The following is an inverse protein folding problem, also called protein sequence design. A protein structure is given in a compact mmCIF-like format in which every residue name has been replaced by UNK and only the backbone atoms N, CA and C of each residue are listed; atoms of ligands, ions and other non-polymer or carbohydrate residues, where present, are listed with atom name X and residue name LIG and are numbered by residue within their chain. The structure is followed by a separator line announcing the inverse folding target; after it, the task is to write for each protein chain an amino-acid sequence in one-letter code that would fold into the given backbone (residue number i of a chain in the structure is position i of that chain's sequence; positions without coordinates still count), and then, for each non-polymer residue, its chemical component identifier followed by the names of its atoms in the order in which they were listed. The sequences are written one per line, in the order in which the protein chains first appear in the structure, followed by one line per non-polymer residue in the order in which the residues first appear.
data_IF_656176479744
#
_entry.id   IF_656176479744
#
_cell.length_a   1.000
_cell.length_b   1.000
_cell.length_c   1.000
_cell.angle_alpha   90.00
_cell.angle_beta   90.00
_cell.angle_gamma   90.00
#
_symmetry.space_group_name_H-M   'P 1'
#
loop_
_entity.id
_entity.type
_entity.pdbx_description
1 polymer ?
#
# COMPACT_ATOMS: atom_id res chain seq x y z
N UNK A 1 15.87 15.78 -16.77
CA UNK A 1 15.20 15.90 -15.72
C UNK A 1 16.16 14.97 -14.79
N UNK A 2 16.43 14.93 -13.19
CA UNK A 2 16.64 13.84 -12.15
C UNK A 2 15.44 12.86 -11.87
N UNK A 3 15.71 11.85 -11.91
CA UNK A 3 15.24 10.50 -12.23
C UNK A 3 15.94 9.25 -11.25
N UNK A 4 15.06 8.78 -10.10
CA UNK A 4 15.13 7.63 -9.56
C UNK A 4 15.34 6.39 -10.62
N UNK A 5 16.61 5.83 -11.44
CA UNK A 5 16.39 4.71 -11.87
C UNK A 5 17.18 3.19 -11.33
N UNK A 6 16.48 1.92 -11.87
CA UNK A 6 16.89 0.78 -11.28
C UNK A 6 16.84 -0.44 -12.89
N UNK A 7 17.62 -0.97 -12.75
CA UNK A 7 17.38 -2.80 -13.96
C UNK A 7 17.07 -3.52 -13.28
N UNK A 8 15.93 -3.82 -13.28
CA UNK A 8 14.87 -4.46 -12.86
C UNK A 8 15.41 -6.02 -13.05
N UNK A 9 15.79 -7.05 -12.16
CA UNK A 9 16.85 -8.33 -12.03
C UNK A 9 18.36 -8.63 -11.89
N UNK A 10 18.54 -7.48 -11.56
CA UNK A 10 19.74 -6.75 -11.31
C UNK A 10 20.23 -6.30 -9.99
N UNK A 11 20.42 -6.45 -8.87
CA UNK A 11 21.14 -5.95 -7.70
C UNK A 11 22.13 -4.57 -7.61
N UNK A 12 21.28 -3.94 -6.95
CA UNK A 12 22.34 -3.05 -7.02
C UNK A 12 22.67 -1.75 -8.18
N UNK A 13 22.04 -1.71 -8.89
CA UNK A 13 21.86 -1.29 -10.07
C UNK A 13 21.09 0.37 -9.82
N UNK A 14 20.26 0.78 -8.96
CA UNK A 14 19.68 1.37 -8.29
C UNK A 14 20.48 2.91 -8.48
N UNK A 15 20.06 3.73 -8.91
CA UNK A 15 20.67 5.28 -9.24
C UNK A 15 20.24 6.69 -9.18
N UNK A 16 20.45 7.64 -8.70
CA UNK A 16 19.99 8.57 -9.79
C UNK A 16 20.75 8.79 -10.83
N UNK A 17 19.86 9.47 -11.77
CA UNK A 17 20.37 9.93 -13.29
C UNK A 17 19.96 10.76 -14.44
N UNK A 18 20.24 11.79 -14.91
CA UNK A 18 19.68 12.06 -15.58
C UNK A 18 19.47 11.80 -17.14
N UNK A 19 17.82 11.75 -17.00
CA UNK A 19 16.57 10.92 -18.21
C UNK A 19 16.25 12.43 -18.95
N UNK A 20 15.79 11.99 -19.78
CA UNK A 20 14.82 12.64 -20.86
C UNK A 20 13.62 13.84 -20.65
N UNK A 21 13.52 14.72 -20.20
CA UNK A 21 12.00 15.47 -19.98
C UNK A 21 10.73 15.03 -20.62
N UNK A 22 10.28 14.95 -19.71
CA UNK A 22 9.15 14.23 -20.29
C UNK A 22 8.14 15.53 -20.85
N UNK A 23 7.33 15.13 -22.09
CA UNK A 23 6.95 15.69 -23.09
C UNK A 23 5.18 15.06 -22.85
N UNK A 24 3.99 15.85 -22.36
CA UNK A 24 2.80 15.68 -22.38
C UNK A 24 2.21 14.98 -23.42
N UNK A 25 1.75 13.87 -23.64
CA UNK A 25 0.61 13.83 -24.99
C UNK A 25 -0.36 14.47 -24.97
N UNK A 26 -0.91 14.50 -26.01
CA UNK A 26 -2.34 15.01 -26.45
C UNK A 26 -3.19 14.18 -25.21
N UNK A 27 -4.20 15.11 -24.62
CA UNK A 27 -4.95 14.72 -23.38
C UNK A 27 -4.30 14.27 -21.77
N UNK A 28 -3.03 14.71 -22.10
CA UNK A 28 -2.57 13.99 -20.96
C UNK A 28 -2.19 15.49 -20.04
N UNK A 29 -2.21 14.91 -18.39
CA UNK A 29 -1.75 16.01 -17.54
C UNK A 29 -0.60 16.27 -16.95
N UNK A 30 -0.11 17.67 -17.54
CA UNK A 30 1.89 17.00 -17.32
C UNK A 30 1.90 17.48 -15.19
N UNK A 31 2.56 17.04 -14.41
CA UNK A 31 3.15 16.46 -13.00
C UNK A 31 4.34 17.06 -13.08
N UNK A 32 4.23 18.16 -12.04
CA UNK A 32 5.51 18.28 -10.95
C UNK A 32 5.36 16.80 -9.88
N UNK A 33 6.32 16.28 -9.46
CA UNK A 33 6.48 14.80 -8.64
C UNK A 33 6.87 15.95 -7.04
N UNK A 34 6.10 15.93 -6.06
CA UNK A 34 7.19 16.27 -4.86
C UNK A 34 7.51 15.36 -4.24
N UNK A 35 6.93 14.50 -3.84
CA UNK A 35 7.18 13.83 -2.84
C UNK A 35 7.07 12.00 -3.51
N UNK A 36 7.48 11.11 -3.03
CA UNK A 36 7.36 9.37 -3.23
C UNK A 36 7.65 9.12 -2.11
N UNK A 37 6.75 8.45 -1.51
CA UNK A 37 6.97 6.99 -0.47
C UNK A 37 7.62 6.07 -0.94
N UNK A 38 8.56 6.00 0.10
CA UNK A 38 9.24 4.36 -0.45
C UNK A 38 8.53 3.56 0.26
N UNK A 39 8.21 2.54 -0.49
CA UNK A 39 7.48 0.52 0.54
C UNK A 39 8.51 -0.17 -0.14
N UNK A 40 8.12 -1.42 0.51
CA UNK A 40 8.71 -2.81 0.14
C UNK A 40 9.50 -3.17 -1.48
N UNK A 41 8.32 -3.18 -1.88
CA UNK A 41 8.10 -3.27 -3.50
C UNK A 41 9.32 -2.35 -4.06
N UNK A 42 9.54 -1.22 -3.91
CA UNK A 42 10.99 -0.18 -4.32
C UNK A 42 12.23 -0.89 -3.91
N UNK A 43 12.10 -1.63 -2.36
CA UNK A 43 13.34 -2.34 -2.21
C UNK A 43 13.49 -3.64 -2.57
N UNK A 44 12.31 -4.53 -2.93
CA UNK A 44 12.99 -5.75 -3.65
C UNK A 44 12.71 -5.48 -4.93
N UNK A 45 12.73 -4.12 -5.97
CA UNK A 45 12.74 -4.06 -6.95
C UNK A 45 14.52 -4.01 -7.26
N UNK A 46 14.82 -2.99 -6.15
CA UNK A 46 16.45 -2.90 -6.09
C UNK A 46 17.38 -3.50 -5.37
N UNK A 47 17.10 -4.65 -5.33
CA UNK A 47 17.28 -6.15 -4.78
C UNK A 47 17.55 -7.18 -6.40
N UNK A 48 16.65 -6.52 -7.05
CA UNK A 48 16.66 -7.39 -8.25
C UNK A 48 15.83 -8.71 -8.33
N UNK A 49 14.53 -8.65 -7.14
CA UNK A 49 14.06 -10.01 -7.03
C UNK A 49 12.43 -9.54 -7.61
N UNK A 50 12.18 -8.57 -8.43
CA UNK A 50 10.54 -7.84 -8.63
C UNK A 50 11.54 -6.86 -9.95
N UNK A 51 9.90 -6.23 -10.43
CA UNK A 51 9.97 -5.57 -11.25
C UNK A 51 10.14 -5.77 -12.82
N UNK A 52 9.15 -5.11 -13.83
CA UNK A 52 10.14 -4.96 -15.15
C UNK A 52 9.83 -3.78 -15.97
N UNK A 53 10.63 -3.76 -16.79
CA UNK A 53 10.84 -2.68 -17.29
C UNK A 53 10.34 -2.26 -18.52
N UNK A 54 9.88 -1.23 -19.25
CA UNK A 54 9.15 -0.98 -20.67
C UNK A 54 9.72 -1.58 -21.53
N UNK A 55 8.78 -1.99 -22.43
CA UNK A 55 9.24 -2.79 -23.69
C UNK A 55 9.81 -2.07 -24.39
N UNK A 56 11.09 -2.99 -24.77
CA UNK A 56 12.37 -2.26 -25.48
C UNK A 56 13.46 -1.59 -24.46
N UNK A 57 13.33 -1.31 -23.21
CA UNK A 57 14.08 -0.29 -22.41
C UNK A 57 15.01 -1.86 -21.42
N UNK A 58 16.07 -1.12 -20.58
CA UNK A 58 16.79 -2.10 -19.67
C UNK A 58 16.45 -1.32 -18.33
N UNK A 59 15.56 -0.54 -18.57
CA UNK A 59 16.17 0.09 -17.08
C UNK A 59 14.56 0.90 -16.64
N UNK A 60 13.89 1.14 -15.56
CA UNK A 60 12.42 1.42 -14.73
C UNK A 60 13.06 2.72 -13.96
N UNK A 61 11.97 3.69 -14.35
CA UNK A 61 12.27 4.92 -12.91
C UNK A 61 10.97 4.04 -11.94
N UNK A 62 11.41 4.58 -10.78
CA UNK A 62 11.21 3.67 -9.96
C UNK A 62 9.90 4.82 -9.32
N UNK A 63 8.80 4.22 -8.06
CA UNK A 63 8.20 5.44 -7.18
C UNK A 63 6.97 5.31 -7.67
N UNK A 64 5.96 4.83 -7.31
CA UNK A 64 4.40 4.28 -7.79
C UNK A 64 3.72 4.99 -6.25
N UNK A 65 4.35 5.49 -5.37
CA UNK A 65 3.58 6.18 -4.44
C UNK A 65 3.92 7.82 -4.15
N UNK A 66 3.39 8.40 -5.40
CA UNK A 66 3.61 9.82 -5.35
C UNK A 66 2.77 11.00 -4.81
N UNK A 67 3.03 12.05 -4.54
CA UNK A 67 2.51 13.07 -4.69
C UNK A 67 2.49 14.05 -5.28
N UNK A 68 2.26 14.82 -6.43
CA UNK A 68 2.24 15.67 -7.48
C UNK A 68 1.81 17.07 -7.41
N UNK A 69 2.10 17.38 -8.21
CA UNK A 69 0.95 19.43 -8.26
C UNK A 69 1.39 18.88 -9.93
N UNK A 70 -0.03 19.52 -10.13
CA UNK A 70 -0.22 19.81 -11.84
C UNK A 70 0.44 20.89 -12.57
N UNK A 71 1.35 21.39 -13.57
CA UNK A 71 2.46 22.02 -13.77
C UNK A 71 1.13 23.58 -14.56
N UNK A 72 0.09 22.34 -15.60
CA UNK A 72 -0.25 23.29 -16.40
C UNK A 72 -1.91 23.41 -15.87
N UNK A 73 -2.88 23.84 -16.29
CA UNK A 73 -4.47 24.32 -16.40
C UNK A 73 -4.55 23.24 -17.93
N UNK A 74 -5.77 22.14 -17.03
CA UNK A 74 -6.39 21.73 -18.52
C UNK A 74 -6.77 20.01 -17.71
N UNK A 75 -8.11 19.18 -18.76
CA UNK A 75 -8.17 18.30 -18.36
C UNK A 75 -9.47 18.00 -17.37
N UNK A 76 -9.67 19.56 -16.54
CA UNK A 76 -10.49 19.64 -15.01
C UNK A 76 -9.69 19.48 -14.03
N UNK A 77 -8.19 19.75 -13.98
CA UNK A 77 -7.49 20.35 -13.39
C UNK A 77 -6.25 21.19 -13.52
N UNK A 78 -6.10 22.39 -12.18
CA UNK A 78 -5.82 23.63 -12.18
C UNK A 78 -4.32 23.39 -11.92
N UNK A 79 -3.49 24.31 -12.36
CA UNK A 79 -2.26 24.44 -11.66
C UNK A 79 -2.22 24.51 -10.72
N UNK A 80 -1.28 23.95 -9.77
CA UNK A 80 -1.11 23.76 -8.29
C UNK A 80 -2.07 23.18 -7.67
N UNK A 81 -2.83 22.08 -8.12
CA UNK A 81 -3.87 20.97 -7.58
C UNK A 81 -3.01 20.18 -7.40
N UNK A 82 -3.11 20.05 -5.93
CA UNK A 82 -2.15 18.41 -5.10
C UNK A 82 -3.14 17.11 -6.16
N UNK A 83 -2.36 16.44 -6.15
CA UNK A 83 -2.60 15.01 -6.96
C UNK A 83 -2.16 13.62 -6.88
N UNK A 84 -2.40 12.42 -6.63
CA UNK A 84 -1.85 11.38 -6.96
C UNK A 84 -2.38 10.20 -8.03
N UNK A 85 -1.83 9.40 -8.32
CA UNK A 85 -2.40 8.69 -9.37
C UNK A 85 -2.51 7.40 -8.91
N UNK A 86 -3.74 6.65 -9.50
CA UNK A 86 -4.03 5.21 -9.62
C UNK A 86 -2.31 4.28 -10.05
N UNK A 87 -2.25 3.28 -9.86
CA UNK A 87 -0.77 2.67 -10.10
C UNK A 87 -0.83 1.61 -11.21
N UNK A 88 -1.74 1.14 -11.27
CA UNK A 88 -2.43 0.11 -12.12
C UNK A 88 -2.72 0.50 -13.38
N UNK A 89 -2.31 0.20 -14.75
CA UNK A 89 -2.90 0.20 -16.11
C UNK A 89 -3.84 -0.74 -16.81
N UNK A 90 -4.89 -0.49 -16.64
CA UNK A 90 -5.87 -2.10 -17.41
C UNK A 90 -4.92 -2.75 -18.83
N UNK A 91 -5.05 -3.76 -18.77
CA UNK A 91 -4.62 -4.93 -20.39
C UNK A 91 -5.44 -4.49 -21.01
N UNK A 92 -6.57 -3.58 -21.06
CA UNK A 92 -7.39 -3.38 -22.16
C UNK A 92 -8.57 -4.40 -22.73
N UNK A 93 -8.30 -5.70 -22.21
CA UNK A 93 -9.21 -6.80 -23.45
C UNK A 93 -9.46 -8.32 -21.98
N UNK A 94 -9.46 -7.90 -20.71
CA UNK A 94 -10.09 -8.93 -19.85
C UNK A 94 -11.40 -8.46 -19.61
N UNK A 95 -12.22 -9.20 -18.82
CA UNK A 95 -13.88 -8.74 -18.38
C UNK A 95 -13.40 -7.77 -17.33
N UNK A 96 -12.71 -8.11 -16.03
CA UNK A 96 -12.76 -7.44 -15.29
C UNK A 96 -11.95 -6.01 -15.60
N UNK A 97 -11.07 -5.98 -16.44
CA UNK A 97 -10.63 -4.85 -17.04
C UNK A 97 -11.62 -3.97 -18.09
N UNK A 98 -12.38 -4.69 -19.16
CA UNK A 98 -13.62 -3.63 -19.55
C UNK A 98 -14.85 -3.42 -18.47
N UNK A 99 -14.88 -3.89 -16.76
CA UNK A 99 -15.83 -3.53 -15.97
C UNK A 99 -14.86 -2.13 -15.37
N UNK A 100 -13.95 -1.52 -15.88
CA UNK A 100 -13.55 -0.70 -15.20
C UNK A 100 -13.10 -1.00 -13.71
N UNK A 101 -12.12 -2.08 -13.93
CA UNK A 101 -11.88 -2.92 -12.83
C UNK A 101 -9.92 -3.21 -13.14
N UNK A 102 -9.62 -2.57 -13.34
CA UNK A 102 -7.68 -2.98 -13.59
C UNK A 102 -6.91 -3.57 -12.17
N UNK A 103 -7.30 -3.30 -11.23
CA UNK A 103 -6.73 -3.54 -10.44
C UNK A 103 -7.10 -5.27 -10.06
N UNK A 104 -8.62 -5.83 -10.55
CA UNK A 104 -8.65 -7.15 -10.61
C UNK A 104 -8.34 -8.00 -11.94
N UNK A 105 -7.18 -7.19 -12.53
CA UNK A 105 -7.16 -8.01 -14.38
C UNK A 105 -6.75 -9.09 -14.27
N UNK A 106 -7.29 -10.24 -15.20
CA UNK A 106 -7.34 -11.38 -14.94
C UNK A 106 -6.08 -12.09 -15.92
N UNK A 107 -5.81 -11.48 -16.65
CA UNK A 107 -4.51 -12.18 -17.88
C UNK A 107 -3.32 -11.72 -17.07
N UNK A 108 -3.08 -10.69 -16.27
CA UNK A 108 -1.57 -10.27 -15.90
C UNK A 108 -1.30 -9.16 -16.71
N UNK A 109 -1.61 -8.78 -18.09
CA UNK A 109 -1.14 -8.36 -19.19
C UNK A 109 -0.98 -6.46 -18.52
N UNK A 110 -1.28 -6.58 -17.71
CA UNK A 110 -1.01 -5.04 -17.10
C UNK A 110 0.26 -4.16 -16.88
N UNK A 111 -0.04 -2.97 -16.84
CA UNK A 111 1.65 -2.23 -16.52
C UNK A 111 0.92 -1.73 -15.16
N UNK A 112 2.52 -1.33 -14.17
CA UNK A 112 2.16 -0.56 -13.36
C UNK A 112 3.28 0.34 -12.89
N UNK A 113 2.76 1.72 -12.67
CA UNK A 113 3.77 3.03 -12.79
C UNK A 113 4.87 2.84 -11.28
N UNK A 114 6.27 2.84 -12.37
CA UNK A 114 7.24 2.41 -11.37
C UNK A 114 7.49 1.13 -10.76
N UNK A 115 7.05 -0.15 -11.43
CA UNK A 115 6.88 -1.69 -10.72
C UNK A 115 7.00 -2.55 -12.35
N UNK A 116 6.02 -1.99 -13.48
CA UNK A 116 5.97 -3.49 -14.04
C UNK A 116 5.45 -2.61 -15.35
N UNK A 117 6.17 -2.88 -16.28
CA UNK A 117 6.12 -2.00 -17.76
C UNK A 117 6.15 -0.77 -17.96
N UNK A 118 6.07 0.52 -17.02
CA UNK A 118 5.61 1.58 -16.68
C UNK A 118 6.58 2.31 -16.56
N UNK A 119 7.39 3.61 -16.20
CA UNK A 119 8.19 4.36 -15.99
C UNK A 119 7.37 4.82 -14.43
N UNK A 120 7.64 5.00 -13.45
CA UNK A 120 7.11 5.59 -12.17
C UNK A 120 7.49 6.71 -11.94
N UNK A 121 7.09 7.42 -11.28
CA UNK A 121 6.87 8.59 -10.48
C UNK A 121 8.46 9.29 -9.85
N UNK A 122 9.59 8.85 -9.81
CA UNK A 122 10.60 9.12 -9.19
C UNK A 122 11.56 10.01 -9.95
N UNK A 123 10.72 11.05 -10.68
CA UNK A 123 11.39 12.08 -11.58
C UNK A 123 10.91 13.40 -11.31
N UNK A 124 11.16 14.35 -11.89
CA UNK A 124 10.86 15.70 -11.95
C UNK A 124 9.35 15.99 -12.01
N UNK A 125 9.66 15.70 -13.53
CA UNK A 125 7.99 15.48 -14.36
C UNK A 125 7.76 14.75 -14.91
N UNK A 126 6.04 14.21 -14.67
CA UNK A 126 5.42 12.98 -15.59
C UNK A 126 4.41 13.66 -16.24
N UNK A 127 4.39 12.85 -16.90
CA UNK A 127 2.84 12.94 -17.98
C UNK A 127 1.58 11.89 -17.51
N UNK A 128 0.71 12.47 -17.96
CA UNK A 128 -0.23 11.13 -16.77
C UNK A 128 -2.07 11.53 -17.17
N UNK A 129 -2.37 10.31 -17.98
CA UNK A 129 -3.99 10.64 -17.98
C UNK A 129 -5.23 10.64 -17.29
N UNK A 130 -5.54 11.81 -16.85
CA UNK A 130 -6.60 12.84 -16.11
C UNK A 130 -7.45 11.40 -15.48
N UNK A 131 -7.94 10.60 -16.11
CA UNK A 131 -8.58 9.83 -15.61
C UNK A 131 -8.37 9.12 -14.24
N UNK A 132 -6.53 8.40 -14.40
CA UNK A 132 -5.69 7.73 -13.51
C UNK A 132 -5.70 9.25 -11.86
N UNK A 133 -6.06 10.58 -11.95
CA UNK A 133 -5.52 11.20 -11.36
C UNK A 133 -6.44 11.06 -10.07
N UNK A 134 -5.80 11.32 -9.05
CA UNK A 134 -7.10 11.19 -7.86
C UNK A 134 -6.42 12.95 -7.21
N UNK A 135 -7.41 13.67 -6.47
CA UNK A 135 -7.07 15.00 -6.50
C UNK A 135 -7.19 14.51 -4.75
N UNK A 136 -6.07 15.14 -4.05
CA UNK A 136 -5.60 15.51 -2.75
C UNK A 136 -5.82 16.64 -2.35
N UNK A 137 -7.07 16.74 -1.35
CA UNK A 137 -7.42 18.08 -0.68
C UNK A 137 -6.06 18.54 0.37
N UNK A 138 -6.29 20.03 -0.16
CA UNK A 138 -4.82 21.07 0.37
C UNK A 138 -5.17 20.85 2.14
N UNK A 139 -6.07 20.29 2.83
CA UNK A 139 -5.82 19.94 4.11
C UNK A 139 -4.92 19.10 4.26
N UNK A 140 -4.77 18.15 3.29
CA UNK A 140 -3.57 17.10 3.65
C UNK A 140 -2.18 17.38 3.35
N UNK A 141 -2.08 18.58 2.53
CA UNK A 141 -0.93 18.62 2.23
C UNK A 141 0.11 17.68 2.17
N UNK A 142 1.22 17.23 2.30
CA UNK A 142 2.30 16.77 1.83
C UNK A 142 1.71 14.99 2.79
N UNK A 143 0.77 15.07 3.25
CA UNK A 143 0.45 13.49 3.93
C UNK A 143 -0.07 13.02 2.87
N UNK A 144 -0.74 13.48 1.73
CA UNK A 144 -1.19 12.92 0.22
C UNK A 144 0.09 11.81 -0.26
N UNK A 145 1.17 11.94 0.20
CA UNK A 145 1.69 10.97 -0.28
C UNK A 145 1.71 9.41 0.67
N UNK A 146 0.87 9.01 1.03
CA UNK A 146 -0.07 8.15 2.64
C UNK A 146 -1.07 7.61 1.36
N UNK A 147 -1.87 8.45 0.20
CA UNK A 147 -3.08 8.13 -0.55
C UNK A 147 -2.67 6.34 -0.67
N UNK A 148 -1.78 6.45 -1.96
CA UNK A 148 -1.16 5.04 -2.31
C UNK A 148 -1.31 3.94 -1.26
N UNK A 149 -0.30 4.04 -0.15
CA UNK A 149 -0.60 2.63 0.77
C UNK A 149 -1.94 2.69 1.62
N UNK A 150 -2.17 3.45 1.83
CA UNK A 150 -4.00 4.04 2.75
C UNK A 150 -5.20 2.78 1.72
N UNK A 151 -4.67 3.41 0.53
CA UNK A 151 -5.90 2.84 -1.06
C UNK A 151 -5.79 1.32 -0.76
N UNK A 152 -4.70 1.00 -0.40
CA UNK A 152 -4.55 -1.08 -0.04
C UNK A 152 -5.41 -1.01 0.62
N UNK A 153 -5.13 -0.59 1.65
CA UNK A 153 -5.64 -0.81 2.47
C UNK A 153 -7.56 -0.94 3.01
N UNK A 154 -7.47 0.03 2.43
CA UNK A 154 -9.46 0.16 1.95
C UNK A 154 -9.72 -0.95 1.45
N UNK A 155 -9.16 -1.40 -0.13
CA UNK A 155 -9.70 -2.48 -1.04
C UNK A 155 -9.48 -3.37 -0.08
N UNK A 156 -8.17 -3.79 1.00
CA UNK A 156 -8.20 -4.58 1.74
C UNK A 156 -9.52 -5.06 2.69
N UNK A 157 -10.06 -3.77 3.47
CA UNK A 157 -10.78 -4.02 4.54
C UNK A 157 -12.16 -3.99 3.82
N UNK A 158 -12.44 -3.21 2.71
CA UNK A 158 -13.73 -3.28 1.56
C UNK A 158 -13.82 -4.61 1.36
N UNK A 159 -12.85 -5.42 0.96
CA UNK A 159 -12.92 -6.70 0.24
C UNK A 159 -13.64 -7.87 1.79
N UNK A 160 -12.82 -7.16 2.89
CA UNK A 160 -13.09 -8.32 3.86
C UNK A 160 -14.44 -8.08 4.58
N UNK A 161 -14.97 -6.94 4.17
CA UNK A 161 -16.38 -6.53 4.73
C UNK A 161 -17.69 -7.47 3.56
N UNK A 162 -17.08 -7.15 2.65
CA UNK A 162 -17.87 -7.87 1.01
C UNK A 162 -17.83 -9.36 1.48
N UNK A 163 -16.81 -9.80 1.69
CA UNK A 163 -16.94 -11.19 2.38
C UNK A 163 -17.57 -11.60 3.63
N UNK A 164 -17.39 -11.14 4.63
CA UNK A 164 -18.30 -11.29 5.69
C UNK A 164 -19.46 -11.03 5.94
N UNK A 165 -19.67 -9.64 5.15
CA UNK A 165 -21.46 -9.58 4.38
C UNK A 165 -22.00 -10.72 3.89
N UNK A 166 -21.26 -12.45 3.89
CA UNK A 166 -21.90 -13.37 2.56
C UNK A 166 -23.30 -13.65 3.86
N UNK A 167 -23.40 -13.56 5.31
CA UNK A 167 -23.70 -13.95 6.64
C UNK A 167 -24.05 -12.96 7.63
N UNK A 168 -24.30 -13.00 8.35
CA UNK A 168 -24.58 -11.92 9.78
C UNK A 168 -23.73 -11.65 10.41
N UNK A 169 -22.44 -10.66 9.92
CA UNK A 169 -21.21 -10.24 10.58
C UNK A 169 -21.02 -8.83 11.39
N UNK A 170 -20.44 -9.24 12.05
CA UNK A 170 -20.26 -7.78 12.68
C UNK A 170 -18.67 -7.65 13.40
N UNK A 171 -18.14 -6.31 12.78
CA UNK A 171 -16.75 -6.42 12.69
C UNK A 171 -16.15 -5.24 13.92
N UNK A 172 -16.22 -6.41 15.31
CA UNK A 172 -15.82 -5.54 16.63
C UNK A 172 -14.94 -5.69 17.10
N UNK A 173 -13.97 -6.98 16.58
CA UNK A 173 -12.46 -7.23 17.14
C UNK A 173 -11.51 -7.31 15.71
N UNK A 174 -10.43 -6.66 15.73
CA UNK A 174 -9.85 -7.18 14.62
C UNK A 174 -8.25 -7.14 15.03
N UNK A 175 -7.72 -8.25 14.30
CA UNK A 175 -6.29 -7.96 14.92
C UNK A 175 -4.95 -7.82 13.31
N UNK A 176 -4.28 -6.50 13.83
CA UNK A 176 -3.31 -6.22 12.54
C UNK A 176 -2.19 -7.07 12.71
N UNK A 177 -1.36 -7.83 12.38
CA UNK A 177 0.29 -8.39 11.57
C UNK A 177 1.38 -7.99 11.17
N UNK A 178 1.92 -7.25 12.14
CA UNK A 178 2.91 -6.56 11.31
C UNK A 178 2.58 -4.62 11.95
N UNK A 179 3.50 -4.03 12.38
CA UNK A 179 3.58 -2.74 12.48
C UNK A 179 4.72 -1.47 11.27
N UNK A 180 4.22 -2.42 10.22
CA UNK A 180 4.66 -1.50 9.22
C UNK A 180 3.67 -0.56 8.70
N UNK A 181 4.26 0.20 7.28
CA UNK A 181 3.52 1.50 6.60
C UNK A 181 2.08 0.37 6.64
N UNK A 182 1.45 -0.73 5.70
CA UNK A 182 0.58 -1.22 6.01
C UNK A 182 -0.19 -1.70 7.14
N UNK A 183 0.44 -2.00 7.90
CA UNK A 183 -0.28 -2.48 9.08
C UNK A 183 -0.66 -1.55 10.19
N UNK A 184 0.00 -0.29 10.10
CA UNK A 184 -0.18 1.03 10.68
C UNK A 184 -1.31 1.58 9.99
N UNK A 185 -1.56 1.56 8.70
CA UNK A 185 -2.89 2.82 8.01
C UNK A 185 -3.87 1.65 8.19
N UNK A 186 -3.48 0.50 8.68
CA UNK A 186 -4.83 -0.64 8.50
C UNK A 186 -5.18 -0.18 9.95
N UNK A 187 -4.72 -0.19 10.91
CA UNK A 187 -4.77 -0.04 12.08
C UNK A 187 -5.53 1.79 12.53
N UNK A 188 -5.49 2.33 11.86
CA UNK A 188 -5.85 3.78 11.85
C UNK A 188 -7.04 3.63 11.24
N UNK A 189 -7.15 2.99 9.96
CA UNK A 189 -9.05 2.68 9.27
C UNK A 189 -9.87 2.11 9.86
N UNK A 190 -8.82 1.08 10.60
CA UNK A 190 -10.20 0.24 11.59
C UNK A 190 -10.70 0.91 12.85
N UNK A 191 -9.83 2.01 13.33
CA UNK A 191 -9.87 2.52 14.70
C UNK A 191 -10.66 4.22 14.30
N UNK A 192 -10.89 4.44 12.82
CA UNK A 192 -11.89 5.38 12.76
C UNK A 192 -13.09 4.75 12.41
N UNK A 193 -13.49 3.19 12.27
CA UNK A 193 -14.77 2.37 12.29
C UNK A 193 -14.93 2.17 13.73
N UNK A 194 -14.13 2.51 14.84
CA UNK A 194 -14.58 2.21 16.39
C UNK A 194 -14.23 0.70 16.61
N UNK A 195 -13.71 0.22 15.93
CA UNK A 195 -13.23 -1.45 15.69
C UNK A 195 -12.39 -1.69 17.21
N UNK A 196 -12.17 -2.41 17.62
CA UNK A 196 -11.14 -2.91 19.22
C UNK A 196 -10.11 -3.42 18.14
N UNK A 197 -9.17 -2.34 18.61
CA UNK A 197 -7.74 -3.40 17.30
C UNK A 197 -6.63 -3.28 18.52
N UNK A 198 -6.30 -5.09 17.69
CA UNK A 198 -4.72 -5.01 18.61
C UNK A 198 -3.88 -5.16 17.09
N UNK A 199 -2.65 -5.05 17.60
CA UNK A 199 -1.71 -4.95 16.35
C UNK A 199 -0.54 -5.47 17.26
N UNK A 200 0.10 -6.79 16.17
CA UNK A 200 1.25 -7.15 16.74
C UNK A 200 1.98 -7.36 16.18
N UNK A 201 3.62 -7.10 16.42
CA UNK A 201 4.80 -7.23 15.64
C UNK A 201 6.01 -7.69 16.82
N UNK A 202 7.01 -7.59 16.07
CA UNK A 202 8.61 -7.77 16.76
C UNK A 202 9.18 -6.85 17.72
N UNK A 203 8.92 -5.84 17.37
CA UNK A 203 9.36 -4.31 17.94
C UNK A 203 8.82 -4.62 19.61
N UNK A 204 9.47 -4.13 20.38
CA UNK A 204 8.95 -3.89 21.92
C UNK A 204 7.88 -3.11 21.90
N UNK A 205 7.56 -2.00 21.19
CA UNK A 205 6.31 -0.74 20.99
C UNK A 205 6.14 -0.31 19.82
N UNK A 206 5.19 0.12 19.86
CA UNK A 206 5.04 1.17 18.44
C UNK A 206 4.04 2.27 18.57
N UNK A 207 4.95 2.92 19.33
CA UNK A 207 4.63 4.75 19.31
C UNK A 207 3.09 5.09 18.28
N UNK A 208 3.05 4.88 17.06
CA UNK A 208 2.40 5.05 15.71
C UNK A 208 0.84 4.27 16.00
N UNK A 209 1.34 2.79 16.47
CA UNK A 209 -0.11 1.97 17.03
C UNK A 209 -0.92 2.48 18.45
N UNK A 210 -0.06 2.82 18.68
CA UNK A 210 -0.56 3.61 20.69
C UNK A 210 -1.39 4.78 19.93
N UNK A 211 -0.65 5.79 19.45
CA UNK A 211 -1.35 6.99 19.45
C UNK A 211 -2.98 6.98 18.44
N UNK A 212 -3.54 5.58 17.91
CA UNK A 212 -4.84 5.85 17.52
C UNK A 212 -5.34 4.97 18.40
N UNK A 213 -4.98 4.30 19.58
CA UNK A 213 -5.73 4.38 20.96
C UNK A 213 -5.81 2.98 20.71
N UNK A 214 -4.91 2.14 19.72
CA UNK A 214 -5.29 0.53 19.44
C UNK A 214 -4.48 0.06 20.03
N UNK A 215 -4.63 -1.30 20.82
CA UNK A 215 -3.69 -2.13 21.82
C UNK A 215 -2.41 -2.73 20.94
N UNK A 216 -1.50 -2.37 21.21
CA UNK A 216 -0.22 -3.43 21.00
C UNK A 216 0.24 -4.12 21.64
N UNK A 217 1.01 -5.12 20.82
CA UNK A 217 1.49 -6.29 21.30
C UNK A 217 3.03 -6.95 21.12
N UNK A 218 3.70 -6.63 21.85
CA UNK A 218 5.19 -7.27 20.75
C UNK A 218 5.25 -8.87 21.39
N UNK A 219 5.47 -9.35 19.84
CA UNK A 219 5.63 -10.78 19.68
C UNK A 219 6.71 -11.75 20.14
N UNK A 220 8.17 -10.40 20.53
CA UNK A 220 9.30 -11.28 20.97
C UNK A 220 9.21 -11.74 22.40
N UNK A 221 8.33 -12.71 22.53
CA UNK A 221 8.06 -13.60 23.73
C UNK A 221 6.86 -13.36 24.32
N UNK A 222 5.72 -13.66 23.51
CA UNK A 222 4.18 -13.58 23.49
C UNK A 222 3.65 -13.96 22.99
N UNK A 223 2.72 -15.08 23.01
CA UNK A 223 2.28 -16.12 22.13
C UNK A 223 0.39 -15.12 21.67
N UNK A 224 0.54 -14.77 20.30
CA UNK A 224 -0.54 -13.62 19.88
C UNK A 224 -1.71 -14.76 20.34
N UNK A 225 -1.91 -16.41 20.46
CA UNK A 225 -3.12 -16.81 20.61
C UNK A 225 -3.64 -16.86 21.69
N UNK A 226 -3.10 -16.11 22.85
CA UNK A 226 -3.69 -15.87 24.29
C UNK A 226 -4.36 -14.70 24.08
N UNK A 227 -4.50 -13.42 23.00
CA UNK A 227 -5.74 -12.06 22.75
C UNK A 227 -6.60 -12.81 22.42
N UNK A 228 -7.08 -14.00 22.37
CA UNK A 228 -8.33 -15.13 21.71
C UNK A 228 -8.83 -14.66 20.46
N UNK A 229 -9.81 -14.98 19.96
CA UNK A 229 -10.21 -14.95 18.78
C UNK A 229 -10.46 -13.68 18.05
N UNK A 230 -10.93 -13.10 16.68
CA UNK A 230 -11.17 -11.66 16.27
C UNK A 230 -12.16 -11.84 14.84
N UNK A 231 -13.00 -10.96 15.37
CA UNK A 231 -13.92 -11.23 13.36
C UNK A 231 -12.78 -11.11 12.09
N UNK A 232 -11.71 -9.64 11.99
CA UNK A 232 -11.00 -9.82 11.03
C UNK A 232 -9.33 -9.89 11.52
N UNK A 233 -8.34 -10.56 10.71
CA UNK A 233 -7.15 -10.58 10.95
C UNK A 233 -7.02 -10.00 9.72
N UNK A 234 -5.79 -9.41 9.86
CA UNK A 234 -5.42 -8.58 8.30
C UNK A 234 -3.34 -8.93 8.86
N UNK A 235 -3.04 -9.66 7.85
CA UNK A 235 -1.48 -10.02 8.00
C UNK A 235 -0.49 -8.93 7.33
N UNK A 236 -0.09 -7.71 7.82
CA UNK A 236 0.63 -7.32 6.87
C UNK A 236 2.55 -6.86 6.85
N UNK A 237 2.52 -8.20 7.71
CA UNK A 237 4.29 -8.43 8.01
C UNK A 237 4.88 -8.98 6.90
N UNK A 238 4.10 -9.45 5.53
CA UNK A 238 4.74 -10.49 4.71
C UNK A 238 5.28 -11.88 5.56
N UNK A 239 4.97 -12.50 6.60
CA UNK A 239 5.57 -13.56 7.17
C UNK A 239 4.48 -14.82 7.02
N UNK A 240 5.24 -16.06 5.99
CA UNK A 240 4.45 -17.17 5.64
C UNK A 240 3.80 -17.84 7.28
N UNK A 241 4.30 -17.88 7.84
CA UNK A 241 4.04 -18.64 9.34
C UNK A 241 2.76 -17.65 10.43
N UNK A 242 3.28 -16.49 10.37
CA UNK A 242 1.87 -15.77 10.81
C UNK A 242 0.29 -15.46 9.36
N UNK A 243 0.84 -15.65 8.02
CA UNK A 243 -0.29 -15.96 6.69
C UNK A 243 -0.91 -17.89 7.54
N UNK A 244 0.11 -18.74 8.15
CA UNK A 244 -0.38 -19.83 8.34
C UNK A 244 -1.37 -20.32 9.52
N UNK A 245 -0.81 -19.11 10.29
CA UNK A 245 -1.72 -18.50 12.06
C UNK A 245 -3.10 -18.43 12.03
N UNK A 246 -3.26 -17.35 10.50
CA UNK A 246 -4.61 -16.51 10.40
C UNK A 246 -5.28 -17.05 10.76
N UNK A 247 -5.66 -17.72 9.86
CA UNK A 247 -6.83 -18.68 10.06
C UNK A 247 -7.45 -19.26 11.12
N UNK A 248 -6.43 -19.93 12.39
CA UNK A 248 -7.10 -20.04 13.49
C UNK A 248 -6.79 -19.25 14.54
N UNK A 249 -6.62 -17.86 14.30
CA UNK A 249 -6.74 -16.76 15.40
C UNK A 249 -8.65 -16.25 14.82
N UNK A 250 -9.15 -16.59 13.98
CA UNK A 250 -10.90 -16.07 13.93
C UNK A 250 -11.22 -16.64 14.61
N UNK A 251 -12.61 -15.87 14.90
CA UNK A 251 -13.84 -16.17 15.35
C UNK A 251 -14.75 -17.16 14.56
N UNK A 252 -15.76 -17.90 14.72
CA UNK A 252 -17.25 -18.37 13.97
C UNK A 252 -17.32 -17.04 12.98
N UNK A 253 -17.27 -17.41 11.81
CA UNK A 253 -17.57 -16.87 10.38
C UNK A 253 -16.75 -15.20 10.77
N UNK A 254 -15.36 -15.67 10.55
CA UNK A 254 -14.48 -14.40 10.84
C UNK A 254 -13.86 -14.69 9.28
N UNK A 255 -12.84 -13.65 8.88
CA UNK A 255 -12.37 -12.94 7.58
C UNK A 255 -10.56 -13.02 7.86
N UNK A 256 -10.05 -13.27 7.28
CA UNK A 256 -8.16 -13.12 7.16
C UNK A 256 -8.12 -12.78 5.97
N UNK A 257 -6.97 -11.63 6.01
CA UNK A 257 -6.91 -10.84 4.69
C UNK A 257 -5.18 -10.80 4.63
N UNK A 258 -4.52 -11.39 3.53
CA UNK A 258 -3.15 -11.56 3.71
C UNK A 258 -3.00 -10.42 2.60
N UNK A 259 -2.09 -9.31 3.18
CA UNK A 259 -1.36 -8.04 2.38
C UNK A 259 -0.10 -8.29 1.70
N UNK A 260 0.44 -8.79 3.46
CA UNK A 260 2.30 -9.07 2.86
C UNK A 260 2.63 -10.04 2.05
N UNK A 261 3.93 -9.85 1.65
CA UNK A 261 4.57 -10.65 0.43
C UNK A 261 5.42 -11.28 0.94
N UNK A 262 5.61 -12.57 0.96
CA UNK A 262 6.98 -13.33 1.45
C UNK A 262 7.43 -13.80 0.12
N UNK A 263 8.82 -12.99 0.43
CA UNK A 263 9.81 -13.26 -1.22
C UNK A 263 10.51 -14.49 -1.20
N UNK A 264 10.45 -15.43 -0.03
CA UNK A 264 11.09 -16.58 0.21
C UNK A 264 10.98 -17.62 0.16
N UNK A 265 9.71 -17.79 -0.40
CA UNK A 265 8.73 -19.38 -0.94
C UNK A 265 9.07 -20.54 0.05
N UNK A 266 9.10 -20.13 1.32
CA UNK A 266 9.51 -21.25 2.66
C UNK A 266 8.14 -21.98 2.67
N UNK A 267 8.67 -23.27 3.14
CA UNK A 267 7.48 -24.28 3.48
C UNK A 267 6.80 -23.83 4.82
N UNK A 268 5.88 -23.55 5.53
CA UNK A 268 5.29 -23.41 6.76
C UNK A 268 4.32 -24.59 6.62
N UNK A 269 3.75 -25.38 8.07
CA UNK A 269 3.23 -26.05 8.47
C UNK A 269 1.43 -25.09 8.85
N UNK A 270 0.78 -26.11 8.88
CA UNK A 270 -0.54 -25.62 9.00
C UNK A 270 -1.31 -26.80 9.76
N UNK A 271 -1.83 -26.57 11.24
CA UNK A 271 -2.38 -27.58 11.73
C UNK A 271 -3.93 -27.86 10.81
N UNK A 272 -3.69 -28.88 10.71
CA UNK A 272 -4.57 -29.88 10.21
C UNK A 272 -6.28 -30.07 10.86
N UNK A 273 -6.67 -29.48 11.60
CA UNK A 273 -8.06 -29.10 12.37
C UNK A 273 -7.72 -28.03 12.16
N UNK A 274 -7.15 -26.50 12.20
CA UNK A 274 -7.65 -26.10 11.69
C UNK A 274 -8.39 -25.13 10.32
N UNK A 275 -7.64 -26.27 9.46
CA UNK A 275 -7.79 -25.91 8.05
C UNK A 275 -9.27 -27.38 7.98
N UNK A 276 -9.36 -28.07 8.27
CA UNK A 276 -9.59 -29.34 7.86
C UNK A 276 -11.60 -29.61 8.74
N UNK A 277 -11.16 -28.63 9.99
CA UNK A 277 -12.47 -28.72 10.84
C UNK A 277 -12.83 -27.43 10.88
N UNK A 278 -12.02 -26.73 12.16
CA UNK A 278 -12.73 -25.25 12.33
C UNK A 278 -12.85 -24.49 11.40
N UNK A 279 -12.04 -24.30 10.03
CA UNK A 279 -12.23 -23.30 8.87
C UNK A 279 -14.01 -23.77 7.95
N UNK A 280 -13.95 -24.94 8.58
CA UNK A 280 -15.36 -25.47 7.92
C UNK A 280 -16.46 -25.16 8.43
N UNK A 281 -16.26 -25.89 9.69
CA UNK A 281 -17.82 -26.06 10.64
C UNK A 281 -17.63 -24.26 11.81
N UNK A 282 -17.10 -23.81 11.16
CA UNK A 282 -17.19 -22.12 11.47
C UNK A 282 -16.98 -21.29 10.52
N UNK A 283 -17.16 -21.25 9.30
CA UNK A 283 -17.20 -20.87 7.89
C UNK A 283 -16.62 -20.08 7.81
N UNK A 284 -14.78 -20.18 8.60
CA UNK A 284 -13.79 -18.86 8.33
C UNK A 284 -13.15 -18.64 6.89
N UNK A 285 -12.80 -17.51 6.70
CA UNK A 285 -12.21 -17.43 5.00
C UNK A 285 -11.03 -16.68 5.41
N UNK A 286 -9.82 -17.31 4.31
CA UNK A 286 -8.52 -16.85 4.28
C UNK A 286 -8.51 -16.05 2.30
N UNK A 287 -8.57 -14.88 2.52
CA UNK A 287 -8.10 -14.17 1.54
C UNK A 287 -6.93 -13.74 1.07
N UNK A 288 -6.65 -13.25 -0.06
CA UNK A 288 -5.54 -12.36 -0.35
C UNK A 288 -5.92 -10.88 -0.94
N UNK A 289 -5.18 -9.68 -1.17
CA UNK A 289 -5.32 -8.62 -1.58
C UNK A 289 -4.46 -8.05 -2.12
N UNK A 290 -4.39 -7.60 -3.37
CA UNK A 290 -3.01 -6.60 -3.86
C UNK A 290 -3.57 -5.37 -4.73
N UNK A 291 -3.01 -4.51 -4.68
CA UNK A 291 -3.49 -3.28 -5.55
C UNK A 291 -4.76 -2.73 -5.04
N UNK A 292 -5.19 -1.98 -5.91
CA UNK A 292 -6.62 -0.81 -5.19
C UNK A 292 -7.26 -0.13 -6.57
N UNK A 293 -8.49 -0.45 -6.53
CA UNK A 293 -9.61 0.44 -7.24
C UNK A 293 -9.38 1.65 -7.12
N UNK A 294 -10.21 2.54 -8.04
CA UNK A 294 -10.38 3.94 -7.88
C UNK A 294 -11.29 4.54 -6.92
N UNK A 295 -12.05 3.47 -5.50
CA UNK A 295 -13.05 4.05 -5.46
C UNK A 295 -12.26 3.56 -3.85
N UNK A 296 -11.23 2.92 -3.66
CA UNK A 296 -10.43 2.60 -2.63
C UNK A 296 -9.48 3.69 -2.15
N UNK A 297 -9.14 4.16 -3.61
CA UNK A 297 -8.21 5.61 -3.50
C UNK A 297 -8.96 6.43 -2.82
N UNK A 298 -10.32 6.80 -3.52
CA UNK A 298 -11.18 8.22 -3.20
C UNK A 298 -11.74 7.77 -1.65
N UNK A 299 -11.63 6.80 -1.11
CA UNK A 299 -12.00 6.00 0.10
C UNK A 299 -10.71 6.57 0.94
N UNK A 300 -9.01 6.08 0.49
CA UNK A 300 -8.28 6.65 1.07
C UNK A 300 -8.11 7.98 2.04
N UNK A 301 -7.99 8.63 0.73
CA UNK A 301 -8.10 10.19 0.49
C UNK A 301 -8.82 10.88 1.76
N UNK A 302 -9.96 10.34 1.67
CA UNK A 302 -10.94 10.71 2.63
C UNK A 302 -10.37 10.68 3.74
N UNK A 303 -10.41 9.01 4.31
CA UNK A 303 -10.21 8.41 5.64
C UNK A 303 -8.59 9.17 6.01
N UNK A 304 -8.12 9.28 5.12
CA UNK A 304 -6.56 10.07 5.54
C UNK A 304 -6.81 11.47 6.22
N UNK A 305 -7.99 12.29 5.58
CA UNK A 305 -7.86 13.44 6.30
C UNK A 305 -9.01 13.64 6.84
N UNK A 306 -9.75 12.42 7.88
CA UNK A 306 -10.59 12.09 9.02
C UNK A 306 -9.80 11.42 9.98
N UNK A 307 -8.28 11.34 9.59
CA UNK A 307 -7.30 10.47 10.67
C UNK A 307 -6.58 11.60 11.07
N UNK A 308 -6.39 12.75 10.03
CA UNK A 308 -5.49 13.96 10.52
C UNK A 308 -6.45 14.63 11.33
N UNK A 309 -7.46 14.65 11.32
CA UNK A 309 -8.69 15.67 12.35
C UNK A 309 -8.67 15.22 13.66
N UNK A 310 -8.52 13.68 13.66
CA UNK A 310 -8.88 12.12 15.12
C UNK A 310 -7.27 12.18 15.35
N UNK A 311 -6.26 12.42 14.87
CA UNK A 311 -5.15 12.06 15.48
C UNK A 311 -3.99 13.14 15.15
N UNK A 312 -4.46 14.71 15.15
CA UNK A 312 -3.10 15.46 14.35
C UNK A 312 -1.81 15.01 14.19
N UNK A 313 -1.08 14.81 15.29
CA UNK A 313 0.55 14.71 15.33
C UNK A 313 0.65 13.18 14.70
N UNK A 314 -0.53 11.88 14.68
CA UNK A 314 0.25 10.44 13.91
C UNK A 314 0.48 10.61 12.86
N UNK A 315 -0.05 11.09 11.97
CA UNK A 315 0.18 10.73 10.36
C UNK A 315 1.35 11.51 10.43
N UNK A 316 1.62 12.92 10.85
CA UNK A 316 2.88 13.24 10.65
C UNK A 316 4.58 13.11 10.92
N UNK A 317 3.71 12.38 12.43
CA UNK A 317 5.05 11.43 13.14
C UNK A 317 5.00 9.61 12.51
N UNK A 318 4.21 9.59 11.29
CA UNK A 318 3.99 8.27 10.76
C UNK A 318 5.07 8.44 9.36
N UNK A 319 5.21 9.99 8.74
CA UNK A 319 5.87 9.84 7.56
C UNK A 319 7.38 10.39 8.64
N UNK A 320 8.08 9.75 8.86
CA UNK A 320 9.06 10.04 9.41
C UNK A 320 10.33 10.32 9.22
N UNK A 321 10.87 9.84 8.14
CA UNK A 321 12.23 10.20 7.68
C UNK A 321 11.27 10.93 5.85
N UNK A 322 12.20 12.28 5.89
CA UNK A 322 11.80 12.89 4.08
C UNK A 322 13.41 13.05 3.88
N UNK A 323 13.98 12.96 2.90
CA UNK A 323 15.23 13.00 2.13
C UNK A 323 15.12 13.24 0.89
N UNK A 324 16.16 13.94 0.13
CA UNK A 324 15.99 14.16 -1.21
C UNK A 324 16.57 12.93 -2.00
N UNK A 325 15.74 13.13 -3.38
CA UNK A 325 16.07 12.26 -4.14
C UNK A 325 17.75 11.23 -4.35
N UNK A 326 18.78 12.23 -4.45
CA UNK A 326 19.83 11.90 -4.20
C UNK A 326 20.66 11.01 -3.11
N UNK A 327 19.54 10.94 -1.89
CA UNK A 327 20.02 9.89 -0.41
C UNK A 327 18.90 8.89 -0.24
N UNK A 328 18.89 8.31 -1.60
CA UNK A 328 17.37 7.87 -1.76
C UNK A 328 17.76 6.12 -0.81
N UNK A 329 19.12 5.81 -0.32
CA UNK A 329 19.91 4.90 -0.24
C UNK A 329 19.46 4.84 1.53
N UNK A 330 19.46 6.08 2.07
CA UNK A 330 18.73 5.79 3.65
C UNK A 330 17.25 5.89 3.58
N UNK A 331 16.20 6.39 2.65
CA UNK A 331 15.53 5.87 2.87
C UNK A 331 14.88 4.61 2.70
N UNK A 332 15.57 3.90 1.39
CA UNK A 332 15.59 2.22 1.68
C UNK A 332 16.02 1.38 2.62
N UNK A 333 16.77 1.92 3.58
CA UNK A 333 17.41 1.56 4.73
C UNK A 333 16.85 1.99 6.07
N UNK A 334 15.30 2.94 5.64
CA UNK A 334 14.94 3.29 6.77
C UNK A 334 13.88 2.30 7.46
N UNK A 335 13.56 2.05 8.32
CA UNK A 335 12.45 1.11 9.23
C UNK A 335 11.96 1.82 10.21
N UNK A 336 10.66 1.96 10.39
CA UNK A 336 9.69 2.01 11.42
C UNK A 336 8.76 3.36 10.70
N UNK A 337 7.85 3.51 10.83
CA UNK A 337 7.18 4.24 9.35
C UNK A 337 7.11 4.36 8.31
N UNK A 338 6.86 6.01 7.65
CA UNK A 338 6.75 6.29 6.70
C UNK A 338 8.31 6.89 5.57
N UNK A 339 9.25 6.40 5.19
CA UNK A 339 10.27 6.96 4.59
C UNK A 339 9.73 7.95 3.07
N UNK A 340 10.02 8.88 2.97
CA UNK A 340 10.03 9.46 1.64
C UNK A 340 11.27 10.24 1.03
N UNK A 341 10.82 9.69 -0.22
CA UNK A 341 12.03 11.16 -1.28
C UNK A 341 11.37 12.33 -1.86
N UNK A 342 12.22 13.83 -1.52
CA UNK A 342 11.56 14.67 -1.61
C UNK A 342 12.06 15.18 -2.90
N UNK A 343 11.70 15.18 -4.09
CA UNK A 343 11.85 16.27 -5.42
C UNK A 343 11.75 17.47 -5.91
N UNK A 344 10.45 18.13 -4.95
CA UNK A 344 10.48 19.44 -5.05
C UNK A 344 9.68 20.19 -3.58
N UNK A 345 10.18 20.88 -3.13
CA UNK A 345 9.57 21.99 -2.37
C UNK A 345 8.16 22.37 -2.15
#
# INVERSE_FOLDING_TARGET
MLALVTEPGHAHTTRVEEVAPTEPREGEVLLRTLEIGVCGTDREISEGLFGIAPDGESSLVLGHEALAVVERDGHGFARGDLVTATVRRSCGHCVACADDSPDSCLTGDYSERGITRLHGYARELVSEDPAQLIAIPKSLGRLGVLAEPTSICERALRHARTIGGRQPWQLERALVLGAGAIGVLTTYLLRLADVEVWTASLEATSELVELSGARYLSTGGNDISELGRFDLVVEAAGNAQLMAQSLGLLRRSGVACLLGIDPHRQHVEIDGRVLGVDAILENRVLFGSVNAHRQDWLAAVADLDRARQRWPDALETFVSLRVPLHRFEEAFAHRGGKATLVLAE
#
